data_IF_350424341552
#
_entry.id   IF_350424341552
#
_cell.length_a   1.000
_cell.length_b   1.000
_cell.length_c   1.000
_cell.angle_alpha   90.00
_cell.angle_beta   90.00
_cell.angle_gamma   90.00
#
_symmetry.space_group_name_H-M   'P 1'
#
loop_
_entity.id
_entity.type
_entity.pdbx_description
1 polymer ?
#
# COMPACT_ATOMS: atom_id res chain seq x y z
N UNK A 1 8.30 -12.18 20.74
CA UNK A 1 9.26 -12.00 21.60
C UNK A 1 8.58 -11.33 23.20
N UNK A 2 9.16 -11.98 24.25
CA UNK A 2 8.23 -12.03 25.62
C UNK A 2 9.38 -11.04 26.19
N UNK A 3 8.92 -10.28 27.41
CA UNK A 3 9.54 -9.38 28.20
C UNK A 3 9.05 -8.90 29.52
N UNK A 4 8.50 -10.36 30.44
CA UNK A 4 7.94 -10.65 31.15
C UNK A 4 8.87 -10.34 32.45
N UNK A 5 8.70 -9.22 33.32
CA UNK A 5 8.91 -9.14 34.87
C UNK A 5 8.28 -9.74 35.88
N UNK A 6 8.46 -10.52 36.87
CA UNK A 6 7.63 -10.50 38.53
C UNK A 6 8.54 -10.00 39.50
N UNK A 7 7.71 -9.40 39.99
CA UNK A 7 8.31 -8.24 41.62
C UNK A 7 7.45 -9.12 42.27
N UNK A 8 8.23 -9.25 43.35
CA UNK A 8 7.29 -8.89 45.02
C UNK A 8 7.11 -7.80 45.27
N UNK A 9 5.64 -7.31 45.64
CA UNK A 9 5.69 -6.20 46.23
C UNK A 9 5.58 -6.34 48.11
N UNK A 10 5.92 -5.24 48.62
CA UNK A 10 6.11 -5.12 50.21
C UNK A 10 4.89 -5.37 50.87
N UNK A 11 3.55 -6.00 50.03
CA UNK A 11 2.33 -6.51 51.23
C UNK A 11 2.09 -7.72 50.38
N UNK A 12 3.30 -7.79 49.61
CA UNK A 12 3.03 -9.67 49.26
C UNK A 12 2.20 -10.28 48.02
N UNK A 13 1.98 -9.05 46.84
CA UNK A 13 1.04 -9.47 46.08
C UNK A 13 2.63 -9.64 45.31
N UNK A 14 2.41 -10.63 44.01
CA UNK A 14 3.21 -10.22 43.42
C UNK A 14 2.88 -9.64 42.22
N UNK A 15 3.73 -8.88 41.39
CA UNK A 15 3.35 -7.65 40.58
C UNK A 15 3.69 -8.59 38.48
N UNK A 16 3.27 -8.81 38.02
CA UNK A 16 3.52 -9.28 36.69
C UNK A 16 3.48 -8.36 35.72
N UNK A 17 4.19 -7.43 34.70
CA UNK A 17 4.68 -6.41 34.03
C UNK A 17 5.49 -6.81 32.75
N UNK A 18 5.05 -6.09 31.64
CA UNK A 18 5.97 -6.00 30.73
C UNK A 18 4.96 -6.90 29.08
N UNK A 19 5.73 -7.69 28.30
CA UNK A 19 5.04 -7.99 27.04
C UNK A 19 5.09 -9.67 27.18
N UNK A 20 4.57 -10.49 26.54
CA UNK A 20 4.17 -11.77 26.21
C UNK A 20 3.83 -12.23 24.38
N UNK A 21 4.46 -12.99 24.52
CA UNK A 21 4.17 -12.78 22.69
C UNK A 21 2.64 -13.87 22.58
N UNK A 22 2.10 -14.69 23.14
CA UNK A 22 0.79 -15.27 23.13
C UNK A 22 0.06 -14.96 24.61
N UNK A 23 -1.03 -14.88 24.44
CA UNK A 23 -2.20 -15.02 25.46
C UNK A 23 -2.33 -15.98 26.37
N UNK A 24 -2.25 -17.09 25.83
CA UNK A 24 -2.36 -18.82 26.19
C UNK A 24 -1.32 -18.90 27.30
N UNK A 25 -0.20 -19.05 26.86
CA UNK A 25 1.02 -19.48 27.43
C UNK A 25 1.11 -18.20 28.82
N UNK A 26 0.63 -16.94 28.83
CA UNK A 26 0.41 -16.28 30.16
C UNK A 26 -1.03 -16.92 31.04
N UNK A 27 -2.07 -17.02 30.16
CA UNK A 27 -3.13 -17.82 31.44
C UNK A 27 -2.68 -19.21 31.39
N UNK A 28 -1.51 -20.14 31.10
CA UNK A 28 -1.12 -21.03 32.02
C UNK A 28 -0.34 -20.59 33.59
N UNK A 29 0.75 -19.36 32.95
CA UNK A 29 1.23 -18.96 34.26
C UNK A 29 0.20 -18.28 35.60
N UNK A 30 -1.18 -17.73 34.71
CA UNK A 30 -2.29 -17.56 35.85
C UNK A 30 -2.50 -18.08 36.43
N UNK A 31 -2.81 -19.42 36.16
CA UNK A 31 -3.79 -20.87 36.58
C UNK A 31 -2.62 -21.23 37.56
N UNK A 32 -1.31 -21.63 37.46
CA UNK A 32 -0.41 -21.69 38.17
C UNK A 32 -0.33 -20.63 39.43
N UNK A 33 -0.16 -19.51 39.64
CA UNK A 33 0.09 -18.69 40.51
C UNK A 33 -1.46 -18.80 41.55
N UNK A 34 -2.54 -19.48 40.68
CA UNK A 34 -3.88 -18.98 41.96
C UNK A 34 -3.82 -20.65 42.50
N UNK A 35 -3.24 -21.66 41.79
CA UNK A 35 -3.67 -23.07 41.96
C UNK A 35 -2.45 -23.36 43.65
N UNK A 36 -1.35 -22.16 43.48
CA UNK A 36 -0.32 -21.78 45.02
C UNK A 36 -0.63 -20.86 45.54
N UNK A 37 -2.10 -20.28 45.15
CA UNK A 37 -2.23 -19.24 46.88
C UNK A 37 -2.14 -17.95 46.31
N UNK A 38 -0.72 -17.78 45.22
CA UNK A 38 0.15 -16.26 45.21
C UNK A 38 -1.23 -15.39 44.66
N UNK A 39 -1.49 -14.41 45.68
CA UNK A 39 -2.40 -13.03 45.05
C UNK A 39 -1.43 -12.16 44.32
N UNK A 40 -1.59 -11.82 42.92
CA UNK A 40 -1.01 -11.21 41.80
C UNK A 40 -1.67 -10.03 41.24
N UNK A 41 -0.57 -9.14 40.97
CA UNK A 41 -1.26 -8.48 39.86
C UNK A 41 -0.64 -8.52 38.79
N UNK A 42 -1.51 -8.47 37.42
CA UNK A 42 -1.61 -8.87 36.59
C UNK A 42 -1.50 -7.32 35.42
N UNK A 43 -0.19 -7.23 35.17
CA UNK A 43 -0.54 -5.57 33.96
C UNK A 43 0.64 -6.22 32.60
N UNK A 44 0.52 -7.41 32.42
CA UNK A 44 1.32 -7.76 30.93
C UNK A 44 0.48 -7.69 29.63
N UNK A 45 0.72 -7.00 28.80
CA UNK A 45 0.41 -7.34 27.93
C UNK A 45 0.77 -8.02 26.53
N UNK A 46 -0.28 -8.94 25.77
CA UNK A 46 0.14 -9.95 24.86
C UNK A 46 -0.09 -9.58 23.79
N UNK A 47 1.12 -9.61 22.51
CA UNK A 47 1.38 -9.19 21.42
C UNK A 47 -0.05 -9.85 20.54
N UNK A 48 -0.43 -11.14 20.55
CA UNK A 48 -2.03 -11.75 19.95
C UNK A 48 -2.81 -10.53 20.16
N UNK A 49 -2.86 -10.24 21.98
CA UNK A 49 -4.00 -9.33 21.90
C UNK A 49 -4.09 -8.13 21.08
N UNK A 50 -2.54 -7.77 21.17
CA UNK A 50 -2.76 -6.27 20.44
C UNK A 50 -2.84 -5.98 19.03
N UNK A 51 -2.48 -7.30 18.24
CA UNK A 51 -2.57 -7.46 17.45
C UNK A 51 -4.18 -7.50 16.83
N UNK A 52 -5.22 -8.10 17.84
CA UNK A 52 -6.60 -8.62 17.66
C UNK A 52 -7.40 -7.01 18.01
N UNK A 53 -7.00 -6.09 19.04
CA UNK A 53 -7.78 -4.90 19.21
C UNK A 53 -7.39 -4.02 18.54
N UNK A 54 -5.77 -3.65 17.73
CA UNK A 54 -5.86 -3.22 16.38
C UNK A 54 -6.35 -3.44 15.17
N UNK A 55 -6.49 -4.61 14.95
CA UNK A 55 -7.16 -5.38 13.69
C UNK A 55 -8.98 -4.92 13.95
N UNK A 56 -9.24 -4.75 15.54
CA UNK A 56 -10.83 -4.61 16.06
C UNK A 56 -11.07 -3.49 15.48
N UNK A 57 -10.28 -2.46 15.91
CA UNK A 57 -10.63 -1.09 15.71
C UNK A 57 -10.41 -0.62 13.59
N UNK A 58 -9.22 -1.10 13.46
CA UNK A 58 -9.20 -0.80 12.02
C UNK A 58 -10.30 -1.66 10.84
N UNK A 59 -10.57 -2.56 11.57
CA UNK A 59 -11.96 -3.71 10.53
C UNK A 59 -13.09 -2.79 10.74
N UNK A 60 -13.32 -2.36 12.58
CA UNK A 60 -14.96 -1.30 12.38
C UNK A 60 -14.71 -0.10 11.25
N UNK A 61 -13.15 0.25 11.29
CA UNK A 61 -13.37 1.63 10.17
C UNK A 61 -13.85 1.19 8.92
N UNK A 62 -13.70 -0.22 8.60
CA UNK A 62 -14.42 -0.86 7.24
C UNK A 62 -12.65 -1.23 6.81
N UNK A 63 -11.30 -0.97 7.45
CA UNK A 63 -10.13 -1.44 6.67
C UNK A 63 -10.23 -3.05 6.65
N UNK A 64 -10.71 -3.96 5.74
CA UNK A 64 -10.60 -5.15 5.59
C UNK A 64 -9.68 -6.14 5.13
N UNK A 65 -9.05 -5.73 4.14
CA UNK A 65 -7.21 -6.16 3.69
C UNK A 65 -6.25 -5.73 4.47
N UNK A 66 -5.86 -5.85 6.17
CA UNK A 66 -5.52 -5.62 6.65
C UNK A 66 -4.12 -6.65 7.39
N UNK A 67 -2.69 -6.89 7.05
CA UNK A 67 -1.79 -7.35 6.72
C UNK A 67 -1.62 -6.99 8.84
N UNK A 68 -1.52 -7.37 10.00
CA UNK A 68 -0.68 -7.08 10.73
C UNK A 68 0.60 -7.64 11.52
N UNK A 69 1.55 -7.31 11.50
CA UNK A 69 2.75 -7.81 12.47
C UNK A 69 3.37 -6.74 13.11
N UNK A 70 4.29 -7.89 14.11
CA UNK A 70 5.12 -7.23 15.46
C UNK A 70 6.32 -7.65 15.09
N UNK A 71 7.05 -6.76 15.24
CA UNK A 71 8.77 -7.13 15.27
C UNK A 71 9.32 -6.87 16.96
N UNK A 72 8.83 -5.74 17.61
CA UNK A 72 9.10 -5.78 19.20
C UNK A 72 7.88 -5.41 19.89
N UNK A 73 8.27 -5.65 21.07
CA UNK A 73 7.01 -5.59 22.09
C UNK A 73 6.36 -4.16 22.74
N UNK A 74 4.87 -4.21 22.02
CA UNK A 74 4.07 -3.10 22.25
C UNK A 74 4.12 -2.24 20.65
N UNK A 75 4.43 -2.81 19.75
CA UNK A 75 4.83 -2.25 18.62
C UNK A 75 3.92 -3.06 17.49
N UNK A 76 3.62 -2.54 16.88
CA UNK A 76 2.56 -3.32 15.63
C UNK A 76 2.36 -2.68 14.33
N UNK A 77 2.91 -3.45 12.68
CA UNK A 77 2.99 -2.93 11.64
C UNK A 77 1.77 -3.05 11.17
N UNK A 78 1.42 -2.04 10.10
CA UNK A 78 0.04 -2.05 9.41
C UNK A 78 0.50 -2.06 7.76
N UNK A 79 -0.10 -3.49 7.68
CA UNK A 79 0.61 -3.17 5.90
C UNK A 79 -1.07 -3.40 5.21
N UNK A 80 -1.13 -2.20 4.82
CA UNK A 80 -2.64 -2.31 4.03
C UNK A 80 -2.69 -0.41 3.13
N UNK A 81 -3.72 -0.57 2.63
CA UNK A 81 -4.12 1.06 1.63
C UNK A 81 -4.99 2.18 2.56
N UNK A 82 -4.31 2.18 3.07
CA UNK A 82 -3.84 3.59 4.51
C UNK A 82 -4.30 4.98 3.98
N UNK A 83 -5.44 5.35 3.31
CA UNK A 83 -5.45 6.71 2.88
C UNK A 83 -5.37 7.65 3.67
N UNK A 84 -4.99 8.50 4.15
CA UNK A 84 -4.85 9.31 5.27
C UNK A 84 -5.46 10.80 4.96
N UNK A 85 -6.71 10.10 5.60
CA UNK A 85 -7.79 10.73 5.20
C UNK A 85 -9.11 11.18 6.54
N UNK A 86 -10.77 11.52 6.32
CA UNK A 86 -11.39 11.75 7.42
C UNK A 86 -11.45 9.95 8.25
N UNK A 87 -11.44 9.13 7.09
CA UNK A 87 -12.37 7.65 8.14
C UNK A 87 -10.61 7.36 8.71
N UNK A 88 -9.07 7.37 8.61
CA UNK A 88 -7.82 7.23 9.21
C UNK A 88 -8.23 8.21 10.77
N UNK A 89 -8.29 9.45 10.51
CA UNK A 89 -8.10 10.38 11.21
C UNK A 89 -9.17 10.43 12.27
N UNK A 90 -10.50 9.36 12.12
CA UNK A 90 -11.34 9.18 13.29
C UNK A 90 -11.10 8.27 13.74
N UNK A 91 -10.05 7.38 13.60
CA UNK A 91 -9.61 5.88 14.57
C UNK A 91 -8.24 6.03 14.91
N UNK A 92 -7.55 7.44 14.54
CA UNK A 92 -6.35 7.60 15.51
C UNK A 92 -6.18 7.34 16.89
N UNK A 93 -7.12 8.32 17.75
CA UNK A 93 -7.37 8.25 18.78
C UNK A 93 -7.50 7.04 19.60
N UNK A 94 -8.66 6.20 18.73
CA UNK A 94 -9.04 5.08 19.42
C UNK A 94 -7.43 4.16 19.35
N UNK A 95 -6.80 3.89 18.40
CA UNK A 95 -5.50 3.61 18.62
C UNK A 95 -4.74 3.78 19.59
N UNK A 96 -4.58 5.12 19.63
CA UNK A 96 -4.02 5.24 20.82
C UNK A 96 -4.15 5.62 22.51
N UNK A 97 -5.22 4.21 22.56
CA UNK A 97 -5.95 4.49 23.40
C UNK A 97 -5.70 2.94 23.88
N UNK A 98 -5.19 1.96 23.08
CA UNK A 98 -4.60 0.37 23.33
C UNK A 98 -3.69 0.56 24.37
N UNK A 99 -4.28 -0.40 25.39
CA UNK A 99 -3.16 -0.83 26.26
C UNK A 99 -2.06 -1.08 25.63
N UNK A 100 -0.56 -0.54 26.24
CA UNK A 100 0.24 -1.66 26.18
C UNK A 100 1.03 -1.36 24.31
N UNK A 101 0.02 -0.80 23.33
CA UNK A 101 0.44 -0.08 22.13
C UNK A 101 1.27 1.15 21.96
N UNK A 102 2.99 0.70 21.96
CA UNK A 102 3.89 2.24 22.13
C UNK A 102 3.89 2.76 20.41
N UNK A 103 4.10 1.88 19.59
CA UNK A 103 4.25 2.10 18.01
C UNK A 103 3.24 1.65 17.17
N UNK A 104 3.14 2.26 16.26
CA UNK A 104 2.20 1.95 14.86
C UNK A 104 2.88 2.65 14.11
N UNK A 105 3.31 1.42 13.43
CA UNK A 105 3.62 1.60 12.01
C UNK A 105 2.97 1.08 10.65
N UNK A 106 2.76 2.15 9.67
CA UNK A 106 1.40 2.21 8.93
C UNK A 106 3.10 1.95 7.43
N UNK A 107 2.70 0.42 6.46
CA UNK A 107 3.55 0.50 5.48
C UNK A 107 2.46 0.24 4.33
N UNK A 108 2.20 1.20 3.46
CA UNK A 108 1.63 1.40 2.43
C UNK A 108 2.58 -0.07 1.27
N UNK A 109 2.06 -1.02 1.71
CA UNK A 109 3.42 -1.80 0.42
C UNK A 109 2.85 -2.42 -0.74
N UNK A 110 1.73 -2.22 -1.10
CA UNK A 110 0.72 -1.80 -2.53
C UNK A 110 1.22 -0.60 -2.93
N UNK A 111 0.70 0.30 -2.60
CA UNK A 111 1.28 1.92 -3.13
C UNK A 111 3.18 1.76 -3.28
N UNK A 112 3.99 1.17 -2.65
CA UNK A 112 5.15 1.23 -2.60
C UNK A 112 5.43 0.52 -3.80
N UNK A 113 4.29 -0.70 -4.27
CA UNK A 113 4.72 -1.85 -5.20
C UNK A 113 4.39 -0.73 -6.73
N UNK A 114 3.11 -0.67 -6.37
CA UNK A 114 3.13 0.45 -8.04
C UNK A 114 3.86 1.43 -8.19
N UNK A 115 4.39 2.19 -7.44
CA UNK A 115 5.39 3.25 -7.97
C UNK A 115 6.45 2.81 -8.18
N UNK A 116 7.30 2.03 -7.63
CA UNK A 116 8.74 1.27 -8.16
C UNK A 116 8.08 0.35 -9.65
N UNK A 117 6.90 -0.40 -10.00
CA UNK A 117 6.49 -0.84 -11.39
C UNK A 117 6.04 0.48 -12.30
N UNK A 118 5.70 1.00 -11.57
CA UNK A 118 5.42 2.48 -13.04
C UNK A 118 6.62 3.22 -12.88
N UNK A 119 7.45 3.40 -11.89
CA UNK A 119 8.80 4.19 -12.26
C UNK A 119 9.98 3.25 -13.12
N UNK A 120 9.89 1.89 -12.98
CA UNK A 120 10.59 0.95 -13.84
C UNK A 120 10.19 0.83 -15.34
N UNK A 121 8.78 1.08 -15.77
CA UNK A 121 8.19 0.80 -17.02
C UNK A 121 8.11 2.31 -17.53
N UNK A 122 8.45 3.63 -16.63
CA UNK A 122 8.72 4.68 -17.34
C UNK A 122 10.35 4.61 -17.72
N UNK A 123 11.86 3.59 -16.80
CA UNK A 123 12.74 4.05 -17.15
C UNK A 123 13.12 2.95 -18.66
N UNK A 124 12.31 2.24 -18.77
CA UNK A 124 12.35 1.56 -20.10
C UNK A 124 11.42 1.79 -21.02
N UNK A 125 10.89 3.12 -21.19
CA UNK A 125 10.06 3.54 -22.14
C UNK A 125 9.17 2.74 -22.18
N UNK A 126 8.78 2.02 -21.35
CA UNK A 126 6.85 0.82 -21.36
C UNK A 126 5.63 1.57 -21.30
N UNK A 127 6.24 2.83 -20.74
CA UNK A 127 4.67 3.59 -20.26
C UNK A 127 3.95 4.02 -20.97
N UNK A 128 4.64 4.28 -22.34
CA UNK A 128 3.51 4.57 -23.40
C UNK A 128 2.71 3.56 -24.16
N UNK A 129 3.07 2.38 -23.58
CA UNK A 129 2.78 1.04 -24.37
C UNK A 129 2.16 0.50 -23.44
N UNK A 130 1.96 0.52 -22.66
CA UNK A 130 0.86 -0.46 -21.46
C UNK A 130 0.13 0.45 -20.37
N UNK A 131 -0.79 -0.32 -20.08
CA UNK A 131 -1.29 0.48 -18.73
C UNK A 131 -1.17 -0.60 -17.72
N UNK A 132 -1.71 -0.45 -16.50
CA UNK A 132 -1.47 -1.22 -15.40
C UNK A 132 -2.60 -0.62 -14.56
N UNK A 133 -3.25 -1.68 -14.03
CA UNK A 133 -4.41 -1.77 -12.78
C UNK A 133 -4.29 -2.55 -11.86
N UNK A 134 -4.61 -2.16 -11.01
CA UNK A 134 -4.85 -2.57 -9.66
C UNK A 134 -6.36 -3.91 -9.78
N UNK A 135 -6.48 -5.04 -9.37
CA UNK A 135 -7.18 -5.88 -9.30
C UNK A 135 -7.04 -6.50 -7.81
N UNK A 136 -7.68 -6.44 -6.78
CA UNK A 136 -7.46 -6.25 -5.49
C UNK A 136 -6.28 -6.12 -5.26
N UNK A 137 -5.21 -7.49 -4.77
CA UNK A 137 -3.71 -7.26 -4.25
C UNK A 137 -2.78 -7.57 -5.68
N UNK A 138 -3.18 -7.91 -7.01
CA UNK A 138 -2.86 -7.92 -8.03
C UNK A 138 -2.14 -6.79 -9.05
N UNK A 139 -1.20 -6.71 -9.60
CA UNK A 139 -1.33 -5.91 -11.01
C UNK A 139 -1.50 -6.53 -12.13
N UNK A 140 -2.23 -5.94 -12.89
CA UNK A 140 -2.20 -6.14 -14.39
C UNK A 140 -2.00 -5.57 -15.25
N UNK A 141 -1.09 -5.88 -16.33
CA UNK A 141 -0.61 -5.02 -17.27
C UNK A 141 -1.10 -5.16 -18.38
N UNK A 142 -1.59 -4.57 -19.09
CA UNK A 142 -2.04 -4.65 -20.49
C UNK A 142 -1.65 -3.84 -21.74
N UNK A 143 -1.05 -4.11 -22.57
CA UNK A 143 -1.19 -3.40 -23.89
C UNK A 143 -0.90 -4.22 -25.37
N UNK A 144 -0.20 -3.84 -26.16
CA UNK A 144 0.39 -4.65 -27.44
C UNK A 144 1.66 -4.48 -27.47
N UNK A 145 2.44 -4.91 -26.94
CA UNK A 145 4.22 -5.16 -27.16
C UNK A 145 4.55 -6.16 -28.13
N UNK A 146 5.20 -5.54 -29.41
CA UNK A 146 6.86 -6.40 -29.67
C UNK A 146 7.44 -7.51 -29.28
N UNK A 147 7.96 -8.38 -29.41
CA UNK A 147 9.02 -8.96 -28.74
C UNK A 147 9.50 -8.39 -27.81
N UNK A 148 10.45 -7.52 -28.38
CA UNK A 148 11.40 -7.33 -27.73
C UNK A 148 10.62 -6.60 -26.41
N UNK A 149 10.37 -5.44 -26.98
CA UNK A 149 9.22 -4.95 -25.60
C UNK A 149 9.09 -5.71 -24.81
N UNK A 150 8.03 -6.76 -24.78
CA UNK A 150 7.59 -7.98 -23.99
C UNK A 150 9.04 -8.94 -23.53
N UNK A 151 10.37 -9.07 -23.83
CA UNK A 151 11.52 -9.16 -23.44
C UNK A 151 11.48 -8.63 -22.08
N UNK A 152 11.85 -7.18 -22.77
CA UNK A 152 12.50 -5.73 -21.21
C UNK A 152 11.15 -5.83 -20.10
N UNK A 153 9.87 -6.33 -20.95
CA UNK A 153 8.80 -6.41 -19.49
C UNK A 153 9.40 -7.43 -18.63
N UNK A 154 8.76 -8.56 -19.50
CA UNK A 154 9.17 -9.67 -18.96
C UNK A 154 10.59 -9.56 -17.93
N UNK A 155 11.80 -9.25 -17.65
CA UNK A 155 12.92 -8.77 -17.42
C UNK A 155 12.84 -7.91 -16.19
N UNK A 156 12.35 -6.55 -16.38
CA UNK A 156 11.59 -5.99 -15.03
C UNK A 156 10.79 -6.17 -13.93
N UNK A 157 9.96 -7.29 -14.81
CA UNK A 157 8.78 -7.99 -13.79
C UNK A 157 9.64 -9.19 -12.99
N UNK A 158 10.46 -9.70 -13.66
CA UNK A 158 11.16 -10.79 -12.76
C UNK A 158 12.44 -9.82 -11.70
N UNK A 159 12.68 -8.72 -11.87
CA UNK A 159 13.40 -7.63 -10.97
C UNK A 159 12.72 -7.05 -9.59
N UNK A 160 11.25 -6.98 -10.26
CA UNK A 160 10.17 -6.33 -9.48
C UNK A 160 9.50 -7.61 -7.97
N UNK A 161 9.78 -8.97 -8.61
CA UNK A 161 9.75 -9.95 -8.01
C UNK A 161 10.59 -10.46 -7.03
N UNK A 162 11.96 -10.02 -7.15
CA UNK A 162 13.50 -10.26 -6.71
C UNK A 162 13.28 -9.57 -5.32
N UNK A 163 12.88 -7.78 -5.81
CA UNK A 163 12.45 -6.46 -4.66
C UNK A 163 11.34 -6.56 -4.06
N UNK A 164 10.52 -7.59 -4.41
CA UNK A 164 9.39 -7.72 -3.92
C UNK A 164 8.67 -8.92 -3.79
N UNK A 165 9.20 -10.02 -2.32
CA UNK A 165 8.73 -11.14 -2.76
C UNK A 165 7.17 -11.26 -2.67
N UNK A 166 6.40 -12.22 -3.74
CA UNK A 166 4.78 -12.10 -3.53
C UNK A 166 3.96 -11.34 -4.44
N UNK A 167 4.76 -10.50 -4.90
CA UNK A 167 4.13 -9.42 -5.61
C UNK A 167 3.63 -10.52 -6.89
N UNK A 168 1.97 -9.97 -6.91
CA UNK A 168 1.00 -10.77 -7.67
C UNK A 168 1.05 -9.70 -9.56
N UNK A 169 1.94 -9.88 -10.16
CA UNK A 169 2.20 -9.71 -11.31
C UNK A 169 2.09 -10.39 -12.32
N UNK A 170 0.97 -9.65 -13.40
CA UNK A 170 0.24 -10.79 -14.89
C UNK A 170 0.29 -9.46 -15.64
N UNK A 171 0.66 -9.94 -17.19
CA UNK A 171 0.59 -9.62 -18.16
C UNK A 171 -0.16 -9.84 -18.97
N UNK A 172 -0.97 -8.90 -20.02
CA UNK A 172 -2.01 -8.95 -21.49
C UNK A 172 -1.81 -8.82 -22.40
N UNK A 173 -1.75 -9.47 -23.53
CA UNK A 173 -1.17 -8.84 -25.00
C UNK A 173 -2.52 -8.37 -25.53
N UNK A 174 -3.25 -7.36 -24.47
CA UNK A 174 -4.41 -6.59 -25.13
C UNK A 174 -4.64 -5.24 -24.96
N UNK A 175 -4.91 -4.75 -26.23
CA UNK A 175 -5.05 -3.10 -26.06
C UNK A 175 -5.51 -3.00 -24.92
N UNK A 176 -5.13 -1.82 -24.11
CA UNK A 176 -5.89 -1.11 -23.24
C UNK A 176 -6.78 -0.32 -23.36
N UNK A 177 -7.54 -0.69 -22.55
CA UNK A 177 -9.35 -0.11 -22.38
C UNK A 177 -9.03 1.43 -23.28
N UNK A 178 -9.61 1.69 -23.76
CA UNK A 178 -10.00 3.26 -24.69
C UNK A 178 -10.80 3.92 -23.40
N UNK A 179 -10.88 3.33 -21.92
CA UNK A 179 -11.33 4.31 -20.90
C UNK A 179 -10.17 5.78 -20.68
N UNK A 180 -9.11 5.23 -21.17
CA UNK A 180 -8.00 6.58 -21.37
C UNK A 180 -8.59 8.13 -21.63
N UNK A 181 -9.59 8.16 -22.40
CA UNK A 181 -9.98 9.17 -23.09
C UNK A 181 -11.17 9.72 -22.17
N UNK A 182 -11.52 9.16 -21.26
CA UNK A 182 -12.31 9.84 -20.24
C UNK A 182 -12.14 9.78 -18.70
N UNK A 183 -9.73 9.88 -19.08
CA UNK A 183 -9.76 10.37 -18.02
C UNK A 183 -8.80 11.68 -18.38
N UNK A 184 -9.35 12.53 -19.42
CA UNK A 184 -9.12 13.84 -20.04
C UNK A 184 -10.08 14.73 -19.39
N UNK A 185 -9.95 15.84 -19.09
CA UNK A 185 -11.07 16.90 -18.75
C UNK A 185 -11.64 17.28 -19.67
N UNK A 186 -11.42 17.23 -21.14
CA UNK A 186 -11.48 17.52 -22.31
C UNK A 186 -11.04 17.13 -23.32
N UNK A 187 -11.57 16.49 -24.57
CA UNK A 187 -11.25 16.05 -25.63
C UNK A 187 -10.26 16.48 -26.63
N UNK A 188 -9.09 15.46 -26.68
CA UNK A 188 -7.87 15.87 -27.16
C UNK A 188 -7.70 16.20 -28.78
N UNK A 189 -7.97 17.70 -28.66
CA UNK A 189 -7.88 18.09 -30.06
C UNK A 189 -6.81 18.14 -30.88
N UNK A 190 -5.64 18.11 -30.15
CA UNK A 190 -4.30 17.67 -30.94
C UNK A 190 -3.22 17.55 -30.28
N UNK A 191 -1.91 16.85 -31.19
CA UNK A 191 -1.00 16.83 -30.38
C UNK A 191 -0.12 17.92 -31.41
N UNK A 192 0.65 18.81 -30.72
CA UNK A 192 1.75 20.47 -31.12
C UNK A 192 3.42 19.84 -30.63
N UNK A 193 3.86 20.04 -31.43
CA UNK A 193 5.05 20.39 -31.39
C UNK A 193 5.49 21.31 -31.30
N UNK A 194 5.90 22.07 -29.93
CA UNK A 194 6.26 23.53 -29.68
C UNK A 194 7.59 23.68 -28.87
N UNK A 195 8.15 25.06 -29.65
CA UNK A 195 9.65 25.13 -28.76
C UNK A 195 9.60 24.50 -27.43
N UNK A 196 8.99 24.49 -26.77
CA UNK A 196 9.13 23.96 -25.46
C UNK A 196 9.11 22.50 -25.40
N UNK A 197 8.97 21.60 -26.48
CA UNK A 197 8.60 20.06 -26.58
C UNK A 197 6.87 20.27 -26.83
N UNK A 198 6.78 18.80 -26.73
CA UNK A 198 5.55 18.00 -27.40
C UNK A 198 4.43 18.62 -25.69
N UNK A 199 3.42 19.05 -26.44
CA UNK A 199 2.08 18.96 -26.10
C UNK A 199 1.11 18.44 -26.20
N UNK A 200 -0.34 18.03 -25.72
CA UNK A 200 -1.42 17.67 -26.23
C UNK A 200 -2.36 19.08 -25.81
N UNK A 201 -3.01 19.36 -26.84
CA UNK A 201 -3.78 20.76 -27.13
C UNK A 201 -5.35 19.79 -26.75
N UNK A 202 -6.20 20.22 -25.84
CA UNK A 202 -7.42 19.83 -25.28
C UNK A 202 -8.66 20.90 -26.04
N UNK A 203 -9.98 20.27 -26.07
CA UNK A 203 -10.52 21.37 -27.00
C UNK A 203 -11.17 21.80 -26.10
N UNK A 204 -10.63 22.38 -25.02
CA UNK A 204 -11.46 23.50 -24.35
C UNK A 204 -9.94 24.33 -24.21
N UNK A 205 -8.82 24.59 -25.07
CA UNK A 205 -7.53 25.20 -24.93
C UNK A 205 -6.31 24.74 -23.81
N UNK A 206 -6.69 23.70 -22.76
CA UNK A 206 -5.88 23.26 -21.82
C UNK A 206 -4.80 22.68 -23.10
N UNK A 207 -3.13 23.21 -22.14
CA UNK A 207 -2.43 22.64 -22.86
C UNK A 207 -1.61 21.46 -21.67
N UNK A 208 -1.41 20.10 -22.20
CA UNK A 208 -1.03 18.91 -21.30
C UNK A 208 0.23 19.01 -21.47
N UNK A 209 1.57 19.04 -20.90
CA UNK A 209 2.53 18.27 -21.07
C UNK A 209 3.11 17.36 -19.90
N UNK A 210 4.01 16.21 -19.97
CA UNK A 210 4.72 15.89 -19.01
C UNK A 210 5.08 16.96 -17.82
N UNK A 211 4.27 16.50 -17.02
CA UNK A 211 4.18 16.90 -15.47
C UNK A 211 3.04 17.76 -15.36
N UNK A 212 2.09 18.12 -16.06
CA UNK A 212 0.84 18.28 -16.20
C UNK A 212 -0.20 17.62 -14.72
N UNK A 213 -0.55 18.52 -14.20
CA UNK A 213 -1.54 17.71 -13.34
C UNK A 213 -3.01 17.55 -14.09
N UNK A 214 -3.50 16.80 -13.28
CA UNK A 214 -5.31 16.48 -14.05
C UNK A 214 -6.13 17.12 -12.80
N UNK A 215 -7.19 17.48 -13.22
CA UNK A 215 -8.42 17.69 -12.07
C UNK A 215 -8.67 16.84 -11.25
N UNK A 216 -8.63 16.03 -11.92
CA UNK A 216 -9.09 14.82 -10.61
C UNK A 216 -8.01 13.15 -10.54
N UNK A 217 -6.71 13.64 -10.03
CA UNK A 217 -5.57 13.47 -9.47
C UNK A 217 -5.02 12.81 -9.93
N UNK A 218 -4.89 13.11 -11.59
CA UNK A 218 -3.78 12.32 -12.29
C UNK A 218 -2.64 13.00 -13.04
N UNK A 219 -1.13 12.56 -13.08
CA UNK A 219 -0.01 13.35 -13.93
C UNK A 219 0.13 12.52 -14.87
N UNK A 220 0.34 13.68 -16.13
CA UNK A 220 0.75 13.23 -17.43
C UNK A 220 2.34 12.92 -17.06
N UNK A 221 2.48 11.39 -17.02
CA UNK A 221 4.28 11.10 -16.57
C UNK A 221 4.41 10.45 -18.39
N UNK A 222 4.86 10.29 -19.19
CA UNK A 222 5.35 10.28 -20.26
C UNK A 222 4.01 10.91 -21.33
N UNK A 223 4.98 11.20 -22.61
CA UNK A 223 3.74 11.69 -24.14
C UNK A 223 4.91 11.79 -25.43
N UNK A 224 4.52 11.27 -26.39
CA UNK A 224 4.85 10.96 -27.86
C UNK A 224 4.01 11.58 -28.42
N UNK A 225 4.45 10.93 -30.17
CA UNK A 225 3.52 11.54 -30.93
C UNK A 225 2.52 10.23 -31.34
N UNK A 226 2.68 9.17 -30.49
CA UNK A 226 1.93 8.25 -30.52
C UNK A 226 1.27 7.75 -29.31
N UNK A 227 1.77 7.91 -28.35
CA UNK A 227 0.41 8.34 -27.31
C UNK A 227 0.99 8.95 -25.79
N UNK A 228 -0.19 8.80 -25.01
CA UNK A 228 0.49 9.51 -22.98
C UNK A 228 0.18 8.76 -22.54
N UNK A 229 1.13 8.50 -21.19
CA UNK A 229 0.75 7.79 -20.01
C UNK A 229 0.67 8.92 -19.08
N UNK A 230 -0.70 8.43 -18.90
CA UNK A 230 -1.59 9.01 -17.24
C UNK A 230 -0.87 8.40 -16.04
N UNK A 231 -0.82 8.91 -15.01
CA UNK A 231 -0.08 8.46 -13.64
C UNK A 231 -1.59 8.63 -12.66
N UNK A 232 -1.92 7.72 -11.79
CA UNK A 232 -2.77 7.87 -10.76
C UNK A 232 -2.37 7.32 -9.49
N UNK A 233 -2.49 7.60 -8.72
CA UNK A 233 -2.15 6.58 -7.26
C UNK A 233 -1.85 4.90 -7.00
N UNK A 234 -3.11 4.20 -8.03
CA UNK A 234 -3.49 3.01 -7.98
C UNK A 234 -3.24 2.73 -9.59
N UNK A 235 -3.16 3.24 -10.66
CA UNK A 235 -2.92 2.93 -11.72
C UNK A 235 -1.97 3.72 -12.63
N UNK A 236 -1.76 3.25 -13.79
CA UNK A 236 -1.36 4.21 -15.14
C UNK A 236 -1.80 3.12 -16.43
N UNK A 237 -2.11 4.60 -17.04
CA UNK A 237 -3.16 4.59 -18.19
C UNK A 237 -2.59 5.02 -19.33
N UNK A 238 -2.44 4.16 -20.27
CA UNK A 238 -1.69 4.45 -21.40
C UNK A 238 -2.87 4.95 -22.27
N UNK A 239 -2.82 6.09 -23.02
CA UNK A 239 -4.13 6.33 -24.15
C UNK A 239 -2.78 6.22 -25.39
N UNK A 240 -3.43 5.56 -26.73
CA UNK A 240 -2.68 5.55 -28.06
C UNK A 240 -3.66 6.38 -28.62
N UNK A 241 -2.91 7.67 -28.97
CA UNK A 241 -3.85 8.28 -30.64
C UNK A 241 -3.67 7.59 -31.96
N UNK A 242 -4.87 8.00 -32.23
CA UNK A 242 -5.72 7.04 -33.73
C UNK A 242 -6.26 7.72 -34.17
N UNK A 243 -5.51 9.07 -34.58
CA UNK A 243 -6.24 10.04 -35.16
C UNK A 243 -5.25 10.28 -36.62
#
# INVERSE_FOLDING_TARGET
MTQVAATWEKNGTLRLSGYCEKSDRLQSVRLKLGAWGVLYQDNVECTDQLIRQVRDVLTQAGYDEIELTSHAPGEISINADIMMGKRWAGIQQQLTTIPGLKHLHIDNLHETQINALIASLLQQRLAEKVSVTSVGQAFVISGVLNMNEQQSLNHLLAQLRQQFPGIALSYQNVASSGEGIQRFPSPIAAIVHGQQGLYLLLEDGERLRTGSQLPQGGEVVALTDAAVALRFPDALVNYSFNF
#
